data_IF_832410044787
#
_entry.id   IF_832410044787
#
_cell.length_a   1.000
_cell.length_b   1.000
_cell.length_c   1.000
_cell.angle_alpha   90.00
_cell.angle_beta   90.00
_cell.angle_gamma   90.00
#
_symmetry.space_group_name_H-M   'P 1'
#
loop_
_entity.id
_entity.type
_entity.pdbx_description
1 polymer ?
#
# COMPACT_ATOMS: atom_id res chain seq x y z
N UNK A 1 59.09 36.37 -43.89
CA UNK A 1 58.31 35.69 -42.88
C UNK A 1 56.90 36.12 -42.56
N UNK A 2 56.31 36.46 -43.41
CA UNK A 2 54.94 37.12 -42.68
C UNK A 2 53.39 37.02 -42.72
N UNK A 3 53.59 36.32 -43.81
CA UNK A 3 52.24 35.70 -44.62
C UNK A 3 51.68 34.81 -43.94
N UNK A 4 52.61 33.48 -43.51
CA UNK A 4 52.08 32.48 -43.08
C UNK A 4 51.04 32.58 -41.78
N UNK A 5 51.53 33.72 -40.41
CA UNK A 5 51.03 34.50 -39.66
C UNK A 5 49.73 34.40 -39.92
N UNK A 6 49.26 35.48 -40.55
CA UNK A 6 48.09 35.86 -41.27
C UNK A 6 47.39 35.00 -41.65
N UNK A 7 47.30 33.98 -42.50
CA UNK A 7 46.75 33.40 -42.89
C UNK A 7 46.03 32.06 -41.98
N UNK A 8 46.69 32.25 -40.34
CA UNK A 8 46.74 30.74 -39.73
C UNK A 8 45.42 31.47 -38.38
N UNK A 9 45.97 32.99 -38.45
CA UNK A 9 45.04 33.57 -37.58
C UNK A 9 43.67 33.60 -38.18
N UNK A 10 43.56 34.23 -39.32
CA UNK A 10 42.01 34.12 -39.87
C UNK A 10 41.21 32.93 -39.85
N UNK A 11 41.95 31.63 -40.60
CA UNK A 11 41.62 30.27 -39.98
C UNK A 11 41.08 30.16 -38.58
N UNK A 12 42.04 30.01 -37.61
CA UNK A 12 41.51 29.57 -36.16
C UNK A 12 40.67 30.95 -36.05
N UNK A 13 40.22 32.14 -35.97
CA UNK A 13 39.25 33.20 -35.70
C UNK A 13 38.25 32.40 -36.42
N UNK A 14 37.92 31.87 -37.70
CA UNK A 14 36.94 31.39 -38.60
C UNK A 14 36.47 30.44 -37.98
N UNK A 15 37.20 29.33 -37.10
CA UNK A 15 36.93 27.89 -36.64
C UNK A 15 36.28 28.17 -35.03
N UNK A 16 36.66 29.49 -34.24
CA UNK A 16 36.27 30.12 -33.29
C UNK A 16 35.18 30.42 -33.36
N UNK A 17 34.55 31.30 -34.87
CA UNK A 17 33.72 31.67 -35.08
C UNK A 17 32.31 30.75 -35.63
N UNK A 18 32.86 30.10 -36.26
CA UNK A 18 31.70 28.65 -36.26
C UNK A 18 31.56 27.86 -35.15
N UNK A 19 32.63 27.87 -34.30
CA UNK A 19 32.17 27.10 -32.64
C UNK A 19 31.31 27.87 -31.78
N UNK A 20 31.00 29.10 -31.89
CA UNK A 20 30.25 30.06 -31.08
C UNK A 20 29.02 30.03 -32.23
N UNK A 21 28.80 29.95 -33.03
CA UNK A 21 27.50 29.72 -33.79
C UNK A 21 27.20 28.65 -33.58
N UNK A 22 27.85 27.45 -33.68
CA UNK A 22 27.11 26.06 -33.01
C UNK A 22 26.98 25.52 -31.49
N UNK A 23 27.46 26.93 -30.85
CA UNK A 23 27.29 26.84 -29.34
C UNK A 23 26.25 27.50 -29.32
N UNK A 24 25.62 28.61 -29.61
CA UNK A 24 24.30 29.36 -29.76
C UNK A 24 23.23 28.90 -30.55
N UNK A 25 22.99 27.94 -31.23
CA UNK A 25 22.40 26.95 -31.78
C UNK A 25 22.17 25.99 -30.99
N UNK A 26 23.01 25.32 -30.45
CA UNK A 26 23.16 24.52 -29.11
C UNK A 26 21.87 24.61 -28.23
N UNK A 27 22.76 25.96 -27.54
CA UNK A 27 21.65 27.24 -26.64
C UNK A 27 20.64 27.01 -26.92
N UNK A 28 20.11 27.60 -27.92
CA UNK A 28 18.99 28.50 -28.48
C UNK A 28 17.85 26.95 -28.36
N UNK A 29 18.72 26.12 -28.87
CA UNK A 29 17.74 24.52 -28.75
C UNK A 29 17.41 23.85 -28.03
N UNK A 30 18.74 24.14 -26.93
CA UNK A 30 18.87 23.05 -25.74
C UNK A 30 18.21 23.91 -24.79
N UNK A 31 18.22 25.18 -24.38
CA UNK A 31 17.56 25.85 -23.11
C UNK A 31 16.21 25.79 -22.87
N UNK A 32 15.06 25.77 -24.52
CA UNK A 32 14.35 25.83 -24.55
C UNK A 32 13.29 24.00 -24.62
N UNK A 33 14.06 23.58 -24.49
CA UNK A 33 14.11 21.46 -24.90
C UNK A 33 14.43 21.44 -23.45
N UNK A 34 15.47 21.81 -22.29
CA UNK A 34 15.49 21.49 -21.28
C UNK A 34 14.49 22.33 -20.19
N UNK A 35 13.98 23.56 -20.85
CA UNK A 35 12.73 24.17 -19.78
C UNK A 35 11.29 23.30 -19.94
N UNK A 36 11.48 22.85 -21.27
CA UNK A 36 10.02 22.38 -21.52
C UNK A 36 9.93 20.68 -20.97
N UNK A 37 11.32 20.08 -20.76
CA UNK A 37 11.52 18.89 -20.36
C UNK A 37 11.26 19.32 -19.00
N UNK A 38 11.83 20.09 -18.23
CA UNK A 38 11.83 20.56 -16.67
C UNK A 38 10.29 20.79 -16.50
N UNK A 39 9.69 21.44 -17.23
CA UNK A 39 8.00 21.25 -16.89
C UNK A 39 7.05 20.37 -16.86
N UNK A 40 7.37 19.40 -18.10
CA UNK A 40 6.82 18.14 -18.33
C UNK A 40 6.74 16.92 -17.48
N UNK A 41 8.27 17.25 -17.01
CA UNK A 41 8.77 15.95 -16.62
C UNK A 41 8.64 16.77 -14.63
N UNK A 42 8.65 17.28 -14.17
CA UNK A 42 8.48 18.68 -13.16
C UNK A 42 8.10 17.55 -11.77
N UNK A 43 6.83 16.96 -12.11
CA UNK A 43 6.53 15.96 -10.51
C UNK A 43 7.42 14.81 -10.60
N UNK A 44 7.91 14.24 -11.80
CA UNK A 44 8.84 13.18 -11.74
C UNK A 44 10.58 13.40 -11.24
N UNK A 45 10.62 14.51 -11.59
CA UNK A 45 11.88 14.78 -10.65
C UNK A 45 11.84 15.64 -9.55
N UNK A 46 10.85 15.84 -8.95
CA UNK A 46 9.95 16.18 -7.28
C UNK A 46 9.85 15.00 -6.59
N UNK A 47 9.54 14.09 -7.70
CA UNK A 47 9.19 12.82 -6.89
C UNK A 47 10.55 11.91 -6.38
N UNK A 48 11.74 12.09 -7.08
CA UNK A 48 13.15 11.39 -7.05
C UNK A 48 13.77 12.52 -5.84
N UNK A 49 13.40 13.78 -5.88
CA UNK A 49 13.97 14.38 -4.61
C UNK A 49 13.56 15.07 -3.68
N UNK A 50 12.10 15.00 -3.60
CA UNK A 50 11.83 15.39 -2.23
C UNK A 50 11.09 14.08 -1.79
N UNK A 51 11.19 14.04 -0.15
CA UNK A 51 10.70 12.82 0.42
C UNK A 51 8.97 13.18 0.40
N UNK A 52 8.26 12.35 -0.01
CA UNK A 52 6.67 12.23 0.53
C UNK A 52 6.47 12.35 1.63
N UNK A 53 5.43 13.48 1.70
CA UNK A 53 5.06 14.41 2.88
C UNK A 53 3.05 13.57 2.77
N UNK A 54 2.77 12.43 3.18
CA UNK A 54 1.72 11.62 3.71
C UNK A 54 1.79 11.68 5.28
N UNK A 55 0.01 11.63 5.70
CA UNK A 55 -0.26 11.37 7.07
C UNK A 55 -1.36 10.38 6.80
N UNK A 56 -1.56 8.96 7.58
CA UNK A 56 -2.45 8.10 7.24
C UNK A 56 -2.77 7.69 8.54
N UNK A 57 -4.00 7.55 9.01
CA UNK A 57 -4.35 7.01 10.21
C UNK A 57 -4.97 5.43 9.73
N UNK A 58 -4.85 4.63 10.62
CA UNK A 58 -5.46 3.59 10.62
C UNK A 58 -6.76 3.39 11.45
N UNK A 59 -8.07 3.54 10.97
CA UNK A 59 -9.39 3.44 11.97
C UNK A 59 -9.85 2.08 12.36
N UNK A 60 -9.74 1.34 11.85
CA UNK A 60 -10.70 0.22 11.60
C UNK A 60 -9.72 -1.13 11.13
N UNK A 61 -9.42 -2.18 11.90
CA UNK A 61 -8.22 -3.35 11.72
C UNK A 61 -9.81 -4.45 11.31
N UNK A 62 -9.70 -5.87 10.71
CA UNK A 62 -10.59 -6.50 10.74
C UNK A 62 -9.46 -8.28 10.11
N UNK A 63 -9.17 -9.22 11.32
CA UNK A 63 -9.01 -10.20 11.08
C UNK A 63 -10.12 -11.21 10.66
N UNK A 64 -10.02 -11.43 9.17
CA UNK A 64 -11.33 -12.44 8.73
C UNK A 64 -10.87 -13.43 7.83
N UNK A 65 -11.62 -14.65 7.91
CA UNK A 65 -12.24 -15.45 6.52
C UNK A 65 -11.52 -15.00 4.92
N UNK A 66 -10.20 -14.50 4.60
CA UNK A 66 -10.30 -14.19 3.12
C UNK A 66 -10.65 -15.12 1.93
N UNK A 67 -12.16 -15.52 1.93
CA UNK A 67 -12.81 -15.79 0.65
C UNK A 67 -12.85 -15.03 -0.46
N UNK A 68 -12.39 -15.13 -1.43
CA UNK A 68 -12.83 -14.73 -2.52
C UNK A 68 -13.96 -15.13 -2.64
N UNK A 69 -15.02 -14.40 -3.16
CA UNK A 69 -16.35 -14.52 -3.93
C UNK A 69 -16.37 -13.67 -5.01
N UNK A 70 -15.92 -14.70 -6.32
CA UNK A 70 -15.63 -13.94 -7.40
C UNK A 70 -16.68 -13.86 -8.23
N UNK A 71 -18.00 -13.79 -7.67
CA UNK A 71 -19.05 -13.25 -8.71
C UNK A 71 -20.36 -12.83 -7.53
N UNK A 72 -21.24 -11.97 -7.53
CA UNK A 72 -22.81 -11.95 -7.23
C UNK A 72 -23.36 -12.83 -7.64
N UNK A 73 -22.88 -13.74 -8.20
CA UNK A 73 -24.22 -15.25 -8.58
C UNK A 73 -23.58 -16.48 -7.78
N UNK A 74 -22.89 -16.47 -6.88
CA UNK A 74 -22.00 -17.25 -6.04
C UNK A 74 -22.44 -16.57 -4.96
N UNK A 75 -23.03 -15.29 -4.64
CA UNK A 75 -23.41 -14.90 -3.17
C UNK A 75 -24.60 -15.28 -3.14
N UNK A 76 -25.24 -14.88 -4.36
CA UNK A 76 -26.94 -15.07 -4.21
C UNK A 76 -27.32 -16.84 -4.35
N UNK A 77 -26.49 -17.63 -4.74
CA UNK A 77 -27.09 -18.97 -4.77
C UNK A 77 -26.75 -19.76 -3.84
N UNK A 78 -25.32 -19.44 -2.87
CA UNK A 78 -25.04 -19.87 -1.76
C UNK A 78 -25.71 -20.12 -0.33
N UNK A 79 -26.39 -20.78 -0.24
CA UNK A 79 -26.38 -21.45 1.16
C UNK A 79 -24.99 -21.70 1.63
N UNK A 80 -23.98 -21.12 1.73
CA UNK A 80 -22.68 -21.87 1.63
C UNK A 80 -22.91 -21.60 3.40
N UNK A 81 -22.40 -22.86 3.90
CA UNK A 81 -21.83 -22.86 5.28
C UNK A 81 -20.46 -22.34 5.38
N UNK A 82 -20.20 -21.30 5.81
CA UNK A 82 -19.20 -19.98 6.12
C UNK A 82 -18.52 -20.89 6.93
N UNK A 83 -19.30 -21.71 7.81
CA UNK A 83 -18.37 -22.63 8.85
C UNK A 83 -17.49 -23.46 8.02
N UNK A 84 -17.88 -24.20 7.31
CA UNK A 84 -16.70 -24.76 6.09
C UNK A 84 -15.86 -24.26 5.48
N UNK A 85 -16.25 -23.10 4.42
CA UNK A 85 -15.70 -22.12 4.08
C UNK A 85 -14.64 -21.31 4.14
N UNK A 86 -14.93 -21.14 5.41
CA UNK A 86 -13.75 -20.37 6.28
C UNK A 86 -12.57 -21.23 7.21
N UNK A 87 -13.56 -22.70 7.23
CA UNK A 87 -12.44 -23.45 7.58
C UNK A 87 -10.98 -23.53 6.68
N UNK A 88 -10.89 -23.79 5.87
CA UNK A 88 -10.05 -23.82 4.40
C UNK A 88 -9.45 -22.84 3.90
N UNK A 89 -10.37 -21.33 4.41
CA UNK A 89 -9.74 -20.18 3.58
C UNK A 89 -8.32 -19.45 4.67
N UNK A 90 -7.57 -18.90 3.55
CA UNK A 90 -6.50 -18.17 4.20
C UNK A 90 -6.72 -16.76 5.48
N UNK A 91 -6.37 -16.73 6.39
CA UNK A 91 -6.40 -15.47 7.08
C UNK A 91 -5.97 -14.59 6.20
N UNK A 92 -7.18 -13.39 5.97
CA UNK A 92 -7.24 -11.97 5.46
C UNK A 92 -7.04 -10.91 6.93
N UNK A 93 -6.42 -10.14 6.47
CA UNK A 93 -6.39 -8.86 7.58
C UNK A 93 -6.61 -7.85 6.63
N UNK A 94 -8.26 -7.36 6.61
CA UNK A 94 -8.02 -5.77 6.15
C UNK A 94 -7.87 -4.67 7.14
N UNK A 95 -7.49 -3.40 6.44
CA UNK A 95 -7.90 -2.71 7.28
C UNK A 95 -8.14 -1.07 6.50
N UNK A 96 -8.86 -0.43 6.93
CA UNK A 96 -9.93 1.20 6.78
C UNK A 96 -8.17 1.99 7.24
N UNK A 97 -8.13 2.82 6.02
CA UNK A 97 -6.95 3.75 6.17
C UNK A 97 -7.38 5.09 5.22
N UNK A 98 -7.28 6.11 6.45
CA UNK A 98 -7.34 7.53 6.22
C UNK A 98 -5.99 8.59 5.49
N UNK A 99 -6.15 8.31 3.89
CA UNK A 99 -4.90 9.51 3.77
C UNK A 99 -5.04 10.47 3.41
N UNK A 100 -4.17 11.02 4.25
CA UNK A 100 -4.18 12.90 3.87
C UNK A 100 -2.67 13.18 2.73
N UNK A 101 -2.49 13.55 1.29
CA UNK A 101 -1.52 13.90 0.94
C UNK A 101 -1.02 15.83 1.26
N UNK A 102 -0.09 15.44 1.97
CA UNK A 102 -0.09 16.82 2.64
C UNK A 102 1.06 17.79 1.80
N UNK A 103 1.69 16.86 0.24
CA UNK A 103 2.47 17.46 -0.56
C UNK A 103 1.53 18.42 -1.72
N UNK A 104 2.09 19.45 -2.28
CA UNK A 104 1.80 20.22 -3.34
C UNK A 104 1.91 19.49 -4.57
N UNK A 105 2.14 18.58 -4.65
CA UNK A 105 1.89 17.25 -5.76
C UNK A 105 1.57 16.13 -5.59
N UNK A 106 0.65 16.18 -6.94
CA UNK A 106 0.27 14.29 -6.55
C UNK A 106 1.61 13.44 -6.69
N UNK A 107 1.41 12.40 -6.10
CA UNK A 107 2.78 11.32 -6.01
C UNK A 107 1.83 10.12 -6.19
N UNK A 108 2.96 9.31 -7.36
CA UNK A 108 2.44 7.70 -7.61
C UNK A 108 2.61 6.66 -6.61
N UNK A 109 1.54 6.14 -5.99
CA UNK A 109 1.97 5.38 -5.00
C UNK A 109 2.04 3.98 -5.81
N UNK A 110 3.47 2.51 -5.45
CA UNK A 110 3.68 2.38 -6.59
C UNK A 110 3.41 0.71 -5.60
N UNK A 111 3.43 0.66 -4.79
CA UNK A 111 3.56 -0.64 -3.73
C UNK A 111 2.88 0.11 -2.19
N UNK A 112 2.20 -1.38 -1.40
CA UNK A 112 2.07 -1.17 -0.53
C UNK A 112 2.40 -2.60 0.10
N UNK A 113 3.27 -2.28 1.48
CA UNK A 113 3.09 -3.42 2.77
C UNK A 113 2.75 -3.41 4.11
N UNK A 114 2.72 -4.25 4.66
CA UNK A 114 1.83 -4.56 6.04
C UNK A 114 3.04 -5.38 6.69
N UNK A 115 3.41 -5.10 8.10
CA UNK A 115 3.76 -5.56 9.10
C UNK A 115 3.29 -6.06 10.22
N UNK A 116 2.86 -7.10 10.52
CA UNK A 116 2.13 -7.54 11.54
C UNK A 116 3.51 -8.09 12.36
N UNK A 117 2.89 -7.42 14.04
CA UNK A 117 3.57 -8.44 15.04
C UNK A 117 2.69 -8.73 15.90
N UNK A 118 2.31 -10.41 16.07
CA UNK A 118 1.22 -10.38 16.97
C UNK A 118 1.87 -11.64 17.61
N UNK A 119 1.45 -11.62 19.12
CA UNK A 119 1.72 -13.04 19.78
C UNK A 119 0.89 -14.24 19.40
N UNK A 120 0.09 -14.15 18.62
CA UNK A 120 -1.14 -14.95 17.75
C UNK A 120 0.01 -15.68 16.40
N UNK A 121 1.09 -14.71 16.05
CA UNK A 121 1.69 -14.94 14.84
C UNK A 121 3.17 -15.52 15.40
N UNK A 122 3.67 -16.02 16.67
CA UNK A 122 4.61 -15.87 17.11
C UNK A 122 5.98 -15.43 16.55
N UNK A 123 5.75 -14.34 15.61
CA UNK A 123 6.94 -13.82 14.82
C UNK A 123 6.13 -12.57 14.43
N UNK A 124 6.74 -11.67 13.63
CA UNK A 124 6.72 -10.58 12.78
C UNK A 124 7.08 -11.45 10.82
N UNK A 125 5.47 -10.53 10.60
CA UNK A 125 5.45 -10.88 9.27
C UNK A 125 5.03 -10.08 8.23
N UNK A 126 5.94 -9.65 7.31
CA UNK A 126 5.68 -8.65 6.25
C UNK A 126 4.89 -9.34 5.42
N UNK A 127 3.75 -8.70 4.85
CA UNK A 127 3.10 -9.14 3.55
C UNK A 127 2.71 -8.23 2.63
N UNK A 128 2.98 -7.79 1.23
CA UNK A 128 2.65 -7.02 0.49
C UNK A 128 0.74 -7.04 0.24
N UNK A 129 0.27 -5.52 0.24
CA UNK A 129 -0.65 -5.67 -0.21
C UNK A 129 -1.40 -6.08 -1.54
N UNK A 130 -2.28 -6.86 -1.47
CA UNK A 130 -2.56 -7.51 -2.88
C UNK A 130 -4.11 -7.05 -3.45
N UNK A 131 -4.63 -6.54 -2.71
CA UNK A 131 -5.97 -5.95 -3.28
C UNK A 131 -6.41 -4.90 -2.34
N UNK A 132 -7.41 -4.18 -2.96
CA UNK A 132 -8.35 -2.81 -2.64
C UNK A 132 -9.65 -3.45 -2.37
N UNK A 133 -9.99 -3.24 -1.23
CA UNK A 133 -11.52 -4.04 -0.29
C UNK A 133 -12.71 -2.80 -0.96
N UNK A 134 -13.32 -3.26 -1.86
CA UNK A 134 -14.65 -2.70 -2.22
C UNK A 134 -15.78 -3.26 -1.31
N UNK A 135 -16.21 -2.40 -0.54
CA UNK A 135 -17.53 -2.98 0.05
C UNK A 135 -18.75 -2.73 -0.68
N UNK A 136 -19.39 -3.85 -0.87
CA UNK A 136 -20.87 -3.74 -0.88
C UNK A 136 -21.73 -4.34 -0.32
N UNK A 137 -22.81 -3.90 0.27
CA UNK A 137 -24.04 -4.14 1.03
C UNK A 137 -24.88 -5.04 -0.48
N UNK A 138 -24.73 -6.61 -0.35
CA UNK A 138 -25.85 -6.64 -1.25
C UNK A 138 -26.84 -7.70 -0.29
N UNK A 139 -28.14 -7.69 -0.16
CA UNK A 139 -28.83 -8.39 0.48
C UNK A 139 -28.59 -8.94 2.24
N UNK A 140 -27.97 -7.18 2.95
CA UNK A 140 -27.72 -7.59 4.44
C UNK A 140 -26.42 -8.22 5.02
N UNK A 141 -26.09 -8.74 3.57
CA UNK A 141 -24.65 -9.59 3.71
C UNK A 141 -23.60 -7.80 3.28
N UNK A 142 -22.27 -8.62 3.85
CA UNK A 142 -21.42 -7.31 3.45
C UNK A 142 -20.64 -7.99 2.40
N UNK A 143 -20.92 -8.16 1.16
CA UNK A 143 -19.79 -8.53 0.67
C UNK A 143 -18.74 -7.65 -0.08
N UNK A 144 -17.26 -8.24 0.11
CA UNK A 144 -15.98 -7.56 -0.44
C UNK A 144 -16.10 -8.07 -1.99
N UNK A 145 -16.00 -7.16 -2.73
CA UNK A 145 -15.17 -7.50 -3.75
C UNK A 145 -13.43 -7.02 -3.93
N UNK A 146 -13.12 -8.05 -4.27
CA UNK A 146 -11.40 -7.33 -3.93
C UNK A 146 -11.13 -7.14 -5.72
N UNK A 147 -10.44 -5.67 -5.61
CA UNK A 147 -10.43 -5.09 -6.55
C UNK A 147 -8.17 -5.35 -6.69
N UNK A 148 -7.94 -5.61 -8.16
CA UNK A 148 -6.52 -6.31 -8.04
C UNK A 148 -5.75 -4.54 -7.85
N UNK A 149 -4.38 -5.09 -6.89
CA UNK A 149 -3.80 -3.57 -6.56
C UNK A 149 -3.17 -3.17 -8.38
N UNK A 150 -3.49 -1.39 -8.12
CA UNK A 150 -2.91 -0.79 -8.61
C UNK A 150 -2.35 0.23 -8.81
N UNK A 151 -1.02 0.76 -8.97
CA UNK A 151 -0.93 2.11 -8.73
C UNK A 151 -1.78 3.27 -9.05
N UNK A 152 -1.72 4.05 -7.51
CA UNK A 152 -2.96 4.48 -6.89
C UNK A 152 -2.26 5.98 -6.80
N UNK A 153 -3.44 6.76 -6.98
CA UNK A 153 -3.07 8.74 -6.96
C UNK A 153 -3.85 8.59 -5.26
N UNK A 154 -3.69 9.46 -3.99
CA UNK A 154 -4.19 9.42 -3.12
C UNK A 154 -4.72 10.82 -3.19
N UNK A 155 -5.47 11.36 -3.53
CA UNK A 155 -6.24 12.83 -2.72
C UNK A 155 -6.15 13.06 -1.49
N UNK A 156 -6.68 13.88 -1.15
CA UNK A 156 -6.25 14.62 0.61
C UNK A 156 -7.56 14.32 0.73
N UNK A 157 -7.81 13.68 2.08
CA UNK A 157 -8.99 12.99 2.80
C UNK A 157 -9.79 11.89 2.38
N UNK A 158 -8.96 10.96 1.51
CA UNK A 158 -9.27 10.06 0.62
C UNK A 158 -9.28 8.61 1.92
N UNK A 159 -10.86 7.64 1.75
CA UNK A 159 -10.85 6.85 2.89
C UNK A 159 -10.54 5.54 2.15
N UNK A 160 -9.75 4.89 2.10
CA UNK A 160 -9.37 3.54 1.62
C UNK A 160 -9.35 2.23 2.60
N UNK A 161 -9.98 1.12 2.15
CA UNK A 161 -9.80 0.06 2.44
C UNK A 161 -8.93 -1.10 1.61
N UNK A 162 -7.78 -1.68 3.04
CA UNK A 162 -6.92 -2.41 2.20
C UNK A 162 -6.81 -3.96 2.50
N UNK A 163 -6.21 -4.90 1.82
CA UNK A 163 -6.45 -6.10 2.49
C UNK A 163 -4.69 -7.04 1.57
N UNK A 164 -4.12 -7.82 2.67
CA UNK A 164 -3.42 -8.63 2.69
C UNK A 164 -3.94 -9.82 3.07
N UNK A 165 -3.58 -10.51 1.94
CA UNK A 165 -3.93 -12.32 2.71
C UNK A 165 -2.96 -13.32 2.65
N UNK A 166 -2.73 -14.16 3.84
CA UNK A 166 -2.12 -15.45 4.45
C UNK A 166 -1.68 -16.29 2.92
N UNK A 167 -2.01 -15.93 1.74
CA UNK A 167 -1.54 -16.84 0.89
C UNK A 167 -0.32 -17.76 0.75
N UNK A 168 0.05 -18.67 0.52
CA UNK A 168 1.45 -19.71 -0.12
C UNK A 168 1.83 -19.25 -0.96
N UNK A 169 0.63 -18.23 -1.69
CA UNK A 169 1.48 -17.94 -3.52
C UNK A 169 2.05 -16.77 -3.27
N UNK A 170 1.71 -15.88 -2.02
CA UNK A 170 2.00 -14.44 -2.00
C UNK A 170 3.05 -14.37 -0.77
N UNK A 171 3.30 -15.55 -0.25
CA UNK A 171 4.20 -15.41 0.99
C UNK A 171 4.46 -16.90 1.79
N UNK A 172 5.75 -16.67 2.56
CA UNK A 172 6.30 -18.18 2.94
C UNK A 172 5.23 -18.42 4.22
N UNK A 173 4.05 -17.83 4.19
CA UNK A 173 3.29 -17.63 5.45
C UNK A 173 1.53 -18.25 4.86
N UNK A 174 1.31 -19.95 5.73
CA UNK A 174 -0.10 -20.43 4.69
C UNK A 174 -0.40 -20.32 6.49
N UNK A 175 -0.83 -19.24 6.57
CA UNK A 175 -1.80 -19.07 7.59
C UNK A 175 -3.46 -19.17 7.65
N UNK A 176 -4.05 -20.46 7.83
CA UNK A 176 -5.56 -20.64 7.58
C UNK A 176 -5.91 -20.10 8.89
N UNK A 177 -7.65 -19.43 8.25
CA UNK A 177 -8.61 -18.20 9.13
C UNK A 177 -8.81 -19.62 10.40
N UNK A 178 -8.69 -21.10 10.22
CA UNK A 178 -9.45 -21.60 11.31
C UNK A 178 -8.29 -21.68 12.34
N UNK A 179 -6.88 -21.73 12.19
CA UNK A 179 -5.85 -21.75 12.77
C UNK A 179 -6.29 -20.18 14.07
N UNK A 180 -6.71 -19.74 13.03
CA UNK A 180 -6.74 -18.37 14.05
C UNK A 180 -7.96 -18.81 15.14
N UNK A 181 -9.23 -19.13 14.51
CA UNK A 181 -10.61 -19.19 15.18
C UNK A 181 -10.22 -20.38 16.19
N UNK A 182 -9.35 -21.34 16.15
CA UNK A 182 -9.20 -22.31 17.41
C UNK A 182 -8.41 -21.78 18.40
N UNK A 183 -7.02 -20.69 18.05
CA UNK A 183 -6.25 -20.43 19.53
C UNK A 183 -7.47 -19.88 20.00
N UNK A 184 -8.39 -18.52 19.39
CA UNK A 184 -9.53 -17.32 20.03
C UNK A 184 -10.56 -18.67 21.16
N UNK A 185 -10.93 -19.95 20.20
CA UNK A 185 -11.98 -21.06 20.99
C UNK A 185 -11.31 -22.07 22.34
N UNK A 186 -9.90 -21.95 22.16
CA UNK A 186 -9.35 -22.88 22.81
C UNK A 186 -8.44 -22.60 24.15
N UNK A 187 -7.96 -21.29 23.50
CA UNK A 187 -6.78 -20.63 24.69
C UNK A 187 -7.06 -19.19 24.58
N UNK A 188 -8.35 -18.77 24.84
CA UNK A 188 -9.20 -17.44 24.77
C UNK A 188 -8.20 -16.36 26.04
N UNK A 189 -7.73 -16.73 27.33
CA UNK A 189 -6.58 -16.06 28.19
C UNK A 189 -5.63 -15.75 27.50
N UNK A 190 -4.98 -16.66 26.42
CA UNK A 190 -3.63 -15.95 26.06
C UNK A 190 -3.77 -14.79 24.84
N UNK A 191 -4.99 -15.09 24.98
CA UNK A 191 -5.38 -14.12 23.03
C UNK A 191 -5.99 -12.97 24.21
N UNK A 192 -6.66 -12.80 25.18
CA UNK A 192 -7.49 -11.65 26.33
C UNK A 192 -6.08 -10.76 26.54
N UNK A 193 -6.35 -9.74 26.04
CA UNK A 193 -5.20 -8.87 26.78
C UNK A 193 -3.97 -8.31 25.68
N UNK A 194 -3.88 -9.92 25.19
CA UNK A 194 -2.55 -9.57 23.88
C UNK A 194 -2.94 -8.39 23.15
N UNK A 195 -1.77 -8.34 22.18
CA UNK A 195 -2.15 -7.23 21.36
C UNK A 195 -1.28 -7.37 20.00
N UNK A 196 -1.66 -6.66 19.03
CA UNK A 196 -1.20 -6.67 17.41
C UNK A 196 -0.93 -5.67 17.00
N UNK A 197 -0.08 -5.42 16.82
CA UNK A 197 0.78 -4.31 15.87
C UNK A 197 0.69 -4.15 14.19
N UNK A 198 0.07 -3.45 13.86
CA UNK A 198 -0.04 -3.32 12.36
C UNK A 198 0.67 -2.00 11.85
N UNK A 199 1.75 -2.21 10.97
CA UNK A 199 2.74 -1.24 10.19
C UNK A 199 2.63 -1.04 8.98
N UNK A 200 1.52 -0.22 8.49
CA UNK A 200 1.64 0.14 6.81
C UNK A 200 2.90 1.02 6.50
N UNK A 201 3.61 0.42 5.57
CA UNK A 201 4.51 1.03 4.44
C UNK A 201 3.99 1.01 3.22
N UNK A 202 4.93 2.17 2.69
CA UNK A 202 4.87 2.32 1.26
C UNK A 202 6.15 2.72 0.22
N UNK A 203 5.57 2.36 -0.93
CA UNK A 203 7.04 3.27 -1.79
C UNK A 203 6.40 3.48 -2.86
N UNK A 204 6.52 5.30 -2.82
CA UNK A 204 6.35 6.15 -3.82
C UNK A 204 7.14 5.52 -5.20
N UNK A 205 6.51 6.36 -6.38
CA UNK A 205 7.81 6.59 -7.20
C UNK A 205 8.74 7.44 -7.07
N UNK A 206 9.82 7.24 -7.81
CA UNK A 206 11.16 7.64 -7.55
C UNK A 206 11.95 7.08 -6.01
N UNK A 207 11.02 6.55 -5.42
CA UNK A 207 12.33 5.93 -4.08
C UNK A 207 12.29 4.85 -3.83
N UNK A 208 13.06 4.31 -3.54
CA UNK A 208 13.92 2.77 -3.68
C UNK A 208 13.61 1.90 -2.21
N UNK A 209 13.34 2.87 -1.24
CA UNK A 209 12.71 2.29 -0.21
C UNK A 209 11.23 2.27 0.62
N UNK A 210 10.98 1.50 1.01
CA UNK A 210 9.15 1.94 1.66
C UNK A 210 9.25 2.50 3.00
N UNK A 211 8.19 3.61 2.97
CA UNK A 211 8.49 4.23 4.34
C UNK A 211 7.19 3.76 5.35
N UNK A 212 7.03 4.11 6.31
CA UNK A 212 5.71 3.91 7.30
C UNK A 212 5.32 4.76 7.22
N UNK A 213 3.86 4.49 6.76
CA UNK A 213 2.70 5.42 6.55
C UNK A 213 2.13 5.57 7.81
N UNK A 214 1.51 4.38 8.66
CA UNK A 214 0.82 4.40 9.51
C UNK A 214 1.35 3.12 10.79
N UNK A 215 0.80 3.32 11.96
CA UNK A 215 1.67 2.49 12.98
C UNK A 215 0.16 2.41 13.55
N UNK A 216 -0.02 1.06 14.36
CA UNK A 216 -1.17 1.19 15.13
C UNK A 216 -1.55 -0.34 15.89
N UNK A 217 -2.19 -0.26 16.90
CA UNK A 217 -2.21 -1.33 17.71
C UNK A 217 -3.37 -1.71 18.07
N UNK A 218 -3.82 -2.97 17.56
CA UNK A 218 -5.32 -3.81 18.15
C UNK A 218 -5.25 -4.02 19.85
N UNK A 219 -6.13 -3.88 20.45
CA UNK A 219 -6.55 -5.07 21.78
C UNK A 219 -6.92 -5.70 21.64
N UNK A 220 -6.82 -6.80 22.22
CA UNK A 220 -7.22 -8.17 21.94
C UNK A 220 -8.59 -8.05 23.61
N UNK A 221 -9.53 -7.35 23.39
CA UNK A 221 -9.97 -6.91 24.99
C UNK A 221 -11.05 -8.06 25.52
N UNK A 222 -11.07 -8.15 26.88
CA UNK A 222 -11.40 -9.54 26.99
C UNK A 222 -13.24 -9.86 26.62
N UNK A 223 -14.19 -8.52 26.66
CA UNK A 223 -15.17 -8.52 26.21
C UNK A 223 -15.15 -8.62 24.47
N UNK A 224 -14.76 -8.35 23.78
CA UNK A 224 -14.64 -8.52 22.46
C UNK A 224 -13.99 -9.51 21.72
N UNK A 225 -13.46 -10.76 23.01
CA UNK A 225 -12.50 -12.02 22.47
C UNK A 225 -13.86 -13.04 22.94
N UNK A 226 -14.34 -12.82 23.99
CA UNK A 226 -16.04 -13.29 24.51
C UNK A 226 -17.40 -13.09 23.48
N UNK A 227 -17.05 -11.59 22.83
CA UNK A 227 -18.10 -11.72 21.73
C UNK A 227 -17.99 -12.05 20.62
N UNK A 228 -16.94 -12.77 20.29
CA UNK A 228 -16.58 -13.56 18.92
C UNK A 228 -16.45 -15.10 19.14
N UNK A 229 -16.29 -15.58 20.40
CA UNK A 229 -16.00 -16.76 20.68
C UNK A 229 -17.61 -16.93 20.79
N UNK A 230 -18.67 -16.52 21.54
CA UNK A 230 -19.70 -16.73 21.63
C UNK A 230 -20.85 -16.78 20.16
N UNK A 231 -20.31 -16.13 19.51
CA UNK A 231 -20.96 -16.62 17.93
C UNK A 231 -20.91 -18.08 17.60
N UNK A 232 -21.96 -18.36 17.00
CA UNK A 232 -22.19 -19.68 16.56
C UNK A 232 -20.97 -19.75 15.47
N UNK A 233 -20.69 -20.96 15.01
CA UNK A 233 -19.05 -21.21 14.31
C UNK A 233 -19.20 -20.95 12.99
N UNK A 234 -20.60 -20.73 12.71
CA UNK A 234 -20.80 -20.24 11.21
C UNK A 234 -20.90 -18.43 10.95
N UNK A 235 -20.83 -18.10 11.74
CA UNK A 235 -20.93 -16.65 11.91
C UNK A 235 -19.52 -15.98 12.84
N UNK A 236 -18.45 -16.84 12.90
CA UNK A 236 -17.70 -16.40 13.81
C UNK A 236 -16.42 -16.29 12.42
N UNK A 237 -16.54 -15.08 11.20
CA UNK A 237 -16.19 -15.37 10.30
C UNK A 237 -14.89 -14.01 10.22
N UNK A 238 -15.22 -12.92 11.31
CA UNK A 238 -14.35 -11.90 10.71
C UNK A 238 -14.95 -11.21 12.66
N UNK A 239 -13.63 -10.83 12.55
CA UNK A 239 -12.72 -10.42 14.42
C UNK A 239 -12.56 -8.50 13.90
N UNK A 240 -13.50 -7.78 14.07
CA UNK A 240 -13.30 -6.62 13.95
C UNK A 240 -12.96 -5.81 15.07
N UNK A 241 -11.74 -4.24 14.99
CA UNK A 241 -11.22 -3.79 16.04
C UNK A 241 -11.05 -2.51 15.38
N UNK A 242 -11.59 -1.46 16.58
CA UNK A 242 -10.78 -0.23 16.12
C UNK A 242 -9.21 -0.20 16.23
N UNK A 243 -8.65 0.32 15.39
CA UNK A 243 -6.65 0.39 16.07
C UNK A 243 -6.35 2.02 16.68
N UNK A 244 -5.75 1.59 17.80
CA UNK A 244 -5.26 2.87 18.57
C UNK A 244 -3.92 3.04 18.08
N UNK A 245 -3.82 4.35 17.62
CA UNK A 245 -2.75 5.09 17.07
C UNK A 245 -1.60 5.04 17.83
N UNK A 246 -0.39 4.42 17.02
CA UNK A 246 0.51 4.61 18.20
C UNK A 246 1.53 5.91 17.19
N UNK A 247 1.47 7.04 17.79
CA UNK A 247 1.88 8.43 17.35
C UNK A 247 3.36 8.33 17.56
N UNK A 248 4.50 8.38 16.40
CA UNK A 248 5.59 8.38 16.28
C UNK A 248 6.28 8.85 17.31
#
# INVERSE_FOLDING_TARGET
MTLKKSIFNRGFEGALHIGDIFGKIAAFVGIPSALLAGTLYWNEILDRFTAPNFTADIEVVEIRCGVILDSDAKIREAKLDFGKVCGEAPLAISFEMLVQNNDTILRTLIDMSVTINSVLLEREISLPVTHIVAEGITNYVKSTSQVPWDNQIFDNGQHRRFEVQFSPILSNSNLKFLQFRDKFNTEPGKVENSSMTVIVSARYAGMDEHIELAKCQVIFEPESVKRFVSKPVGEQVAFVRRCISIQK
#
